data_IF_711066591168
#
_entry.id   IF_711066591168
#
_cell.length_a   1.000
_cell.length_b   1.000
_cell.length_c   1.000
_cell.angle_alpha   90.00
_cell.angle_beta   90.00
_cell.angle_gamma   90.00
#
_symmetry.space_group_name_H-M   'P 1'
#
loop_
_entity.id
_entity.type
_entity.pdbx_description
1 polymer ?
#
# COMPACT_ATOMS: atom_id res chain seq x y z
N UNK A 1 6.99 18.23 33.01
CA UNK A 1 5.54 19.32 32.53
C UNK A 1 5.13 18.17 31.64
N UNK A 2 3.36 18.02 32.10
CA UNK A 2 2.83 17.55 31.33
C UNK A 2 2.26 17.84 30.31
N UNK A 3 2.48 17.31 28.92
CA UNK A 3 2.15 17.87 27.91
C UNK A 3 0.59 17.94 28.08
N UNK A 4 -0.02 19.07 27.71
CA UNK A 4 -1.27 19.71 27.28
C UNK A 4 -1.44 20.08 25.67
N UNK A 5 -1.88 18.83 25.10
CA UNK A 5 -1.81 19.09 23.77
C UNK A 5 -2.58 17.61 23.23
N UNK A 6 -2.76 17.83 21.59
CA UNK A 6 -3.11 15.88 21.07
C UNK A 6 -1.80 15.71 20.75
N UNK A 7 -1.95 14.63 20.75
CA UNK A 7 -0.84 14.09 20.07
C UNK A 7 -1.10 13.38 18.95
N UNK A 8 0.27 13.88 17.76
CA UNK A 8 0.36 13.94 16.70
C UNK A 8 -0.28 12.74 15.89
N UNK A 9 -1.59 12.69 15.43
CA UNK A 9 -2.22 10.95 15.19
C UNK A 9 -1.57 10.71 14.20
N UNK A 10 -1.01 12.03 13.02
CA UNK A 10 -0.47 10.98 11.79
C UNK A 10 0.03 12.72 11.49
N UNK A 11 1.59 12.59 10.34
CA UNK A 11 1.86 13.71 9.82
C UNK A 11 3.39 13.33 9.95
N UNK A 12 3.61 13.41 8.74
CA UNK A 12 5.82 13.39 8.66
C UNK A 12 5.93 14.67 8.90
N UNK A 13 6.25 15.34 10.03
CA UNK A 13 6.63 16.94 9.76
C UNK A 13 7.95 16.62 10.64
N UNK A 14 9.01 16.98 9.55
CA UNK A 14 10.43 16.43 10.15
C UNK A 14 11.05 18.27 10.23
N UNK A 15 12.05 18.22 11.63
CA UNK A 15 12.63 19.31 11.74
C UNK A 15 13.79 18.56 11.20
N UNK A 16 14.23 19.89 10.19
CA UNK A 16 15.80 19.45 9.40
C UNK A 16 16.79 19.94 11.25
N UNK A 17 18.40 19.60 10.06
CA UNK A 17 19.54 20.51 11.12
C UNK A 17 19.88 21.49 11.28
N UNK A 18 20.07 21.72 11.81
CA UNK A 18 20.37 23.26 12.05
C UNK A 18 21.26 23.78 10.92
N UNK A 19 21.43 24.95 10.25
CA UNK A 19 22.06 25.51 9.41
C UNK A 19 23.44 26.68 10.05
N UNK A 20 23.24 26.96 10.94
CA UNK A 20 23.97 28.08 11.16
C UNK A 20 24.72 28.41 11.37
N UNK A 21 25.87 27.29 12.15
CA UNK A 21 27.15 27.37 11.84
C UNK A 21 27.50 27.58 10.47
N UNK A 22 26.97 27.47 9.48
CA UNK A 22 27.68 27.25 8.54
C UNK A 22 27.27 29.11 7.53
N UNK A 23 26.60 29.79 8.27
CA UNK A 23 26.30 31.31 7.64
C UNK A 23 27.47 31.75 7.66
N UNK A 24 27.98 32.90 6.68
CA UNK A 24 29.24 33.33 6.60
C UNK A 24 28.90 34.87 6.03
N UNK A 25 27.78 35.67 6.26
CA UNK A 25 27.35 36.24 4.99
C UNK A 25 27.42 36.91 3.43
N UNK A 26 28.24 35.35 3.29
CA UNK A 26 28.29 35.55 1.39
C UNK A 26 28.09 33.64 0.51
N UNK A 27 28.16 32.65 1.69
CA UNK A 27 27.25 31.42 1.20
C UNK A 27 25.83 31.88 0.96
N UNK A 28 25.08 31.22 -0.20
CA UNK A 28 23.95 30.86 -0.37
C UNK A 28 23.22 29.95 -0.69
N UNK A 29 24.10 28.54 -0.84
CA UNK A 29 23.77 27.15 -0.52
C UNK A 29 23.77 26.40 -0.10
N UNK A 30 23.01 25.60 0.84
CA UNK A 30 23.39 24.83 1.79
C UNK A 30 22.53 23.45 1.24
N UNK A 31 23.46 22.17 2.30
CA UNK A 31 22.79 21.27 2.24
C UNK A 31 21.90 20.95 3.31
N UNK A 32 20.60 20.23 3.00
CA UNK A 32 19.09 19.60 3.86
C UNK A 32 19.96 18.60 4.08
N UNK A 33 19.44 18.09 5.49
CA UNK A 33 20.30 17.12 6.49
C UNK A 33 18.79 16.98 7.31
N UNK A 34 18.69 15.72 8.18
CA UNK A 34 17.90 15.42 9.20
C UNK A 34 18.73 14.23 10.09
N UNK A 35 18.97 14.65 11.66
CA UNK A 35 20.02 13.59 11.91
C UNK A 35 21.33 12.99 11.15
N UNK A 36 21.91 14.21 10.67
CA UNK A 36 23.28 13.86 9.90
C UNK A 36 23.10 13.51 8.20
N UNK A 37 22.18 12.53 8.13
CA UNK A 37 21.43 12.33 6.63
C UNK A 37 21.25 12.89 5.73
N UNK A 38 21.73 13.26 4.40
CA UNK A 38 21.09 14.20 3.25
C UNK A 38 19.22 13.86 3.36
N UNK A 39 18.95 15.15 3.01
CA UNK A 39 16.93 14.99 3.25
C UNK A 39 16.89 15.69 1.95
N UNK A 40 16.02 14.93 0.86
CA UNK A 40 14.99 15.63 0.02
C UNK A 40 13.93 15.96 0.05
N UNK A 41 13.03 17.18 0.26
CA UNK A 41 12.04 17.28 -0.03
C UNK A 41 11.10 16.93 -1.35
N UNK A 42 10.20 16.67 -1.10
CA UNK A 42 9.51 16.61 -1.84
C UNK A 42 8.65 17.60 -3.22
N UNK A 43 9.15 18.60 -2.55
CA UNK A 43 8.61 19.98 -3.15
C UNK A 43 9.45 20.94 -2.42
N UNK A 44 9.72 22.35 -2.44
CA UNK A 44 10.41 23.71 -1.68
C UNK A 44 9.00 23.95 -1.41
N UNK A 45 7.85 23.82 -2.11
CA UNK A 45 6.78 24.23 -1.10
C UNK A 45 6.46 23.19 -0.04
N UNK A 46 6.90 22.23 0.46
CA UNK A 46 6.88 21.68 1.35
C UNK A 46 7.83 21.71 2.69
N UNK A 47 8.29 22.96 2.34
CA UNK A 47 9.30 23.48 3.59
C UNK A 47 9.04 24.64 4.02
N UNK A 48 8.94 24.85 5.47
CA UNK A 48 8.86 25.99 5.98
C UNK A 48 10.15 26.27 6.76
N UNK A 49 10.26 27.65 6.40
CA UNK A 49 11.60 27.98 6.63
C UNK A 49 11.75 29.49 7.24
N UNK A 50 12.45 29.29 8.69
CA UNK A 50 12.35 30.92 9.09
C UNK A 50 13.99 31.07 9.03
N UNK A 51 14.49 32.66 8.50
CA UNK A 51 15.28 32.60 8.70
C UNK A 51 15.56 34.08 9.85
N UNK A 52 16.47 34.44 10.66
CA UNK A 52 16.59 35.88 11.56
C UNK A 52 15.33 35.72 11.57
N UNK A 53 14.52 34.78 12.32
CA UNK A 53 13.06 34.86 12.80
C UNK A 53 11.90 35.45 12.06
N UNK A 54 11.93 35.57 10.16
CA UNK A 54 11.39 35.76 9.65
C UNK A 54 11.29 34.64 8.74
N UNK A 55 9.92 34.22 8.22
CA UNK A 55 9.48 33.66 7.78
C UNK A 55 10.04 33.84 6.17
N UNK A 56 10.29 32.95 5.12
CA UNK A 56 10.64 32.92 3.87
C UNK A 56 10.21 32.16 2.89
N UNK A 57 10.09 33.24 1.89
CA UNK A 57 8.83 32.49 0.52
C UNK A 57 9.49 31.78 -0.32
N UNK A 58 9.13 30.61 -0.48
CA UNK A 58 9.54 29.51 -1.64
C UNK A 58 9.57 30.52 -3.17
N UNK A 59 10.87 30.61 -3.64
CA UNK A 59 10.43 31.16 -5.30
C UNK A 59 11.34 32.37 -5.53
N UNK A 60 11.08 33.60 -4.62
CA UNK A 60 11.10 35.21 -4.34
C UNK A 60 12.90 34.86 -3.15
N UNK A 61 12.51 33.80 -1.86
CA UNK A 61 13.31 34.09 -0.73
C UNK A 61 14.52 33.46 -0.98
N UNK A 62 14.08 31.97 -1.66
CA UNK A 62 14.75 30.54 -1.43
C UNK A 62 14.22 29.95 -2.50
N UNK A 63 15.02 28.85 -3.09
CA UNK A 63 14.68 28.05 -4.16
C UNK A 63 15.72 26.41 -3.03
N UNK A 64 14.72 25.27 -3.84
CA UNK A 64 15.61 23.64 -3.82
C UNK A 64 15.53 23.28 -4.81
N UNK A 65 16.81 22.76 -4.98
CA UNK A 65 16.69 21.55 -6.01
C UNK A 65 17.88 20.07 -5.31
N UNK A 66 17.08 19.11 -5.20
CA UNK A 66 17.23 17.76 -4.83
C UNK A 66 17.41 18.24 -3.33
N UNK A 67 18.63 17.92 -2.27
CA UNK A 67 18.69 18.13 -1.20
C UNK A 67 19.43 19.40 -0.76
N UNK A 68 19.60 20.46 -1.91
CA UNK A 68 20.52 21.39 -1.34
C UNK A 68 19.33 23.17 -1.56
N UNK A 69 18.96 23.68 -0.29
CA UNK A 69 18.69 25.07 -0.41
C UNK A 69 19.52 26.52 -0.90
N UNK A 70 19.22 27.05 -1.73
CA UNK A 70 19.52 28.49 -2.01
C UNK A 70 18.68 29.36 -1.86
N UNK A 71 19.13 30.35 -0.68
CA UNK A 71 19.17 31.89 -0.41
C UNK A 71 18.90 32.81 -1.17
N UNK A 72 17.92 33.69 -2.25
CA UNK A 72 18.24 34.95 -2.84
C UNK A 72 19.04 35.75 -2.42
N UNK A 73 19.27 35.96 -1.19
CA UNK A 73 20.38 36.91 0.18
C UNK A 73 21.09 36.06 0.92
N UNK A 74 22.35 35.95 1.19
CA UNK A 74 23.20 35.20 1.99
C UNK A 74 22.69 35.57 3.66
N UNK A 75 22.27 34.43 4.36
CA UNK A 75 22.38 34.52 5.87
C UNK A 75 23.73 35.28 6.46
N UNK A 76 23.28 36.03 7.08
CA UNK A 76 24.14 36.79 8.31
C UNK A 76 24.74 35.47 9.22
N UNK A 77 25.86 36.10 9.48
CA UNK A 77 26.98 34.88 10.30
C UNK A 77 25.56 34.69 11.84
N UNK A 78 24.99 35.89 12.04
CA UNK A 78 24.68 36.12 13.55
C UNK A 78 22.86 35.28 13.19
N UNK A 79 22.31 35.19 12.20
CA UNK A 79 21.19 34.78 11.39
C UNK A 79 20.52 33.11 12.15
N UNK A 80 19.83 33.34 13.17
CA UNK A 80 19.07 31.76 13.11
C UNK A 80 18.13 31.10 12.60
N UNK A 81 18.41 30.50 12.23
CA UNK A 81 17.28 29.12 11.10
C UNK A 81 16.67 28.30 12.00
N UNK A 82 15.44 27.80 11.31
CA UNK A 82 14.92 26.79 11.57
C UNK A 82 14.45 26.12 10.46
N UNK A 83 14.14 25.19 10.17
CA UNK A 83 13.58 24.08 8.70
C UNK A 83 12.67 23.38 9.47
N UNK A 84 11.51 23.14 8.83
CA UNK A 84 10.45 22.07 9.04
C UNK A 84 9.34 21.89 7.99
N UNK A 85 10.39 20.08 7.27
CA UNK A 85 9.34 19.61 6.04
C UNK A 85 8.10 19.60 6.51
N UNK A 86 7.30 19.96 5.88
CA UNK A 86 5.30 19.37 6.14
C UNK A 86 4.98 18.16 5.26
N UNK A 87 5.76 16.99 4.66
CA UNK A 87 6.21 15.87 4.63
C UNK A 87 5.82 16.29 3.14
N UNK A 88 5.99 14.77 2.42
CA UNK A 88 6.15 14.65 0.69
C UNK A 88 4.42 14.60 0.61
N UNK A 89 4.27 14.93 -0.80
CA UNK A 89 3.29 15.24 -1.33
C UNK A 89 2.81 13.67 -1.49
N UNK A 90 1.59 13.12 -0.83
CA UNK A 90 0.81 12.10 -1.12
C UNK A 90 2.20 10.76 0.09
N UNK A 91 2.07 10.62 1.10
CA UNK A 91 2.47 9.86 1.69
C UNK A 91 0.97 8.86 2.06
N UNK A 92 0.65 8.00 0.86
CA UNK A 92 -0.13 7.20 1.53
C UNK A 92 0.72 5.93 2.75
N UNK A 93 0.39 6.28 3.47
CA UNK A 93 0.63 5.69 5.08
C UNK A 93 0.51 4.01 4.70
N UNK A 94 1.23 2.73 4.97
CA UNK A 94 1.19 1.78 5.01
C UNK A 94 0.20 1.53 6.07
N UNK A 95 -0.99 1.11 6.10
CA UNK A 95 -1.99 0.48 6.79
C UNK A 95 -1.56 -0.40 8.09
N UNK A 96 -1.56 0.08 9.33
CA UNK A 96 -1.37 -1.24 10.46
C UNK A 96 -1.73 -2.09 10.36
N UNK A 97 -1.39 -3.31 10.78
CA UNK A 97 -2.25 -4.66 10.53
C UNK A 97 -3.54 -4.94 11.42
N UNK A 98 -4.48 -4.94 10.54
CA UNK A 98 -5.84 -5.50 10.80
C UNK A 98 -6.91 -3.84 10.01
N UNK A 99 -5.86 -2.88 9.89
CA UNK A 99 -6.64 -1.46 9.78
C UNK A 99 -7.73 -1.64 8.34
N UNK A 100 -7.11 -2.30 7.45
CA UNK A 100 -8.33 -2.86 6.61
C UNK A 100 -9.33 -3.46 6.54
N UNK A 101 -10.33 -2.36 6.63
CA UNK A 101 -11.76 -3.72 6.22
C UNK A 101 -12.32 -3.40 4.95
N UNK A 102 -13.64 -4.04 5.16
CA UNK A 102 -14.21 -4.28 3.50
C UNK A 102 -14.86 -2.28 3.41
N UNK A 103 -14.99 -1.79 3.94
CA UNK A 103 -15.72 0.06 4.25
C UNK A 103 -14.82 0.41 3.95
N UNK A 104 -13.37 0.28 3.81
CA UNK A 104 -12.13 1.01 3.15
C UNK A 104 -11.62 0.69 2.31
N UNK A 105 -12.53 0.15 1.46
CA UNK A 105 -12.34 -0.37 -0.23
C UNK A 105 -13.31 0.47 -1.04
N UNK A 106 -13.33 0.82 -1.61
CA UNK A 106 -13.40 1.78 -2.70
C UNK A 106 -14.28 0.96 -3.76
N UNK A 107 -13.89 -0.22 -3.92
CA UNK A 107 -14.96 -1.17 -4.70
C UNK A 107 -14.81 -2.40 -4.81
N UNK A 108 -15.12 -3.84 -5.11
CA UNK A 108 -15.42 -4.83 -4.90
C UNK A 108 -13.71 -5.01 -5.05
N UNK A 109 -13.08 -6.42 -4.84
CA UNK A 109 -12.00 -7.15 -4.82
C UNK A 109 -11.68 -6.89 -5.76
N UNK A 110 -10.69 -6.42 -6.34
CA UNK A 110 -9.68 -6.27 -8.15
C UNK A 110 -9.16 -7.79 -8.37
N UNK A 111 -8.21 -7.95 -8.69
CA UNK A 111 -7.26 -9.11 -9.24
C UNK A 111 -6.70 -9.31 -7.85
N UNK A 112 -6.83 -10.55 -7.33
CA UNK A 112 -5.86 -10.69 -6.08
C UNK A 112 -4.71 -11.88 -7.11
N UNK A 113 -3.53 -11.43 -6.58
CA UNK A 113 -2.47 -12.39 -7.63
C UNK A 113 -1.56 -12.93 -5.94
N UNK A 114 -1.91 -13.39 -4.95
CA UNK A 114 -1.25 -12.98 -3.97
C UNK A 114 -1.11 -14.84 -3.92
N UNK A 115 -0.49 -15.33 -2.84
CA UNK A 115 -0.72 -16.86 -2.32
C UNK A 115 -1.14 -16.95 -1.22
N UNK A 116 -1.73 -17.89 -0.96
CA UNK A 116 -3.01 -17.61 -0.10
C UNK A 116 -4.39 -18.31 0.29
N UNK A 117 -5.26 -18.32 1.28
CA UNK A 117 -6.56 -18.60 1.14
C UNK A 117 -7.43 -17.65 1.09
N UNK A 118 -8.58 -17.87 0.39
CA UNK A 118 -9.48 -17.08 0.30
C UNK A 118 -10.70 -17.37 0.73
N UNK A 119 -11.06 -16.77 1.75
CA UNK A 119 -12.65 -17.46 2.24
C UNK A 119 -13.57 -16.68 1.96
N UNK A 120 -14.96 -17.42 1.06
CA UNK A 120 -15.99 -16.41 0.49
C UNK A 120 -16.80 -17.37 1.62
N UNK A 121 -18.17 -15.92 2.64
CA UNK A 121 -19.58 -16.36 2.47
C UNK A 121 -20.37 -16.52 1.66
N UNK A 122 -20.78 -17.19 0.85
CA UNK A 122 -21.79 -16.91 -0.23
C UNK A 122 -21.62 -17.75 -1.34
N UNK A 123 -22.12 -17.80 -2.95
CA UNK A 123 -21.77 -18.07 -3.82
C UNK A 123 -20.39 -17.98 -4.67
N UNK A 124 -19.72 -18.72 -5.13
CA UNK A 124 -18.50 -17.96 -5.85
C UNK A 124 -19.21 -18.02 -7.35
N UNK A 125 -19.56 -17.22 -8.47
CA UNK A 125 -19.82 -17.10 -9.54
C UNK A 125 -18.73 -16.58 -10.29
N UNK A 126 -17.87 -17.37 -11.22
CA UNK A 126 -16.84 -17.98 -11.45
C UNK A 126 -17.19 -18.28 -12.47
N UNK A 127 -16.14 -17.64 -13.95
CA UNK A 127 -16.33 -17.96 -15.29
C UNK A 127 -15.72 -19.60 -15.27
N UNK A 128 -14.31 -19.46 -14.36
CA UNK A 128 -13.55 -20.65 -14.45
C UNK A 128 -12.85 -20.50 -12.80
N UNK A 129 -12.77 -22.06 -12.44
CA UNK A 129 -12.08 -21.86 -11.13
C UNK A 129 -10.69 -23.46 -11.61
N UNK A 130 -9.83 -22.91 -11.50
CA UNK A 130 -8.51 -23.47 -11.52
C UNK A 130 -7.51 -24.20 -10.39
N UNK A 131 -7.74 -25.11 -10.36
CA UNK A 131 -6.75 -25.73 -8.82
C UNK A 131 -6.75 -27.51 -8.56
N UNK A 132 -6.15 -28.17 -7.70
CA UNK A 132 -6.45 -28.84 -7.30
C UNK A 132 -7.37 -30.00 -6.82
N UNK A 133 -8.61 -28.78 -6.51
CA UNK A 133 -9.66 -29.25 -6.32
C UNK A 133 -9.61 -30.75 -4.80
N UNK A 134 -9.14 -30.44 -4.42
CA UNK A 134 -8.90 -31.58 -3.36
C UNK A 134 -9.58 -31.62 -2.15
N UNK A 135 -9.80 -30.14 -1.92
CA UNK A 135 -10.60 -29.44 -0.80
C UNK A 135 -12.03 -29.12 -1.45
N UNK A 136 -12.37 -29.12 -2.76
CA UNK A 136 -13.84 -28.84 -3.25
C UNK A 136 -14.74 -29.92 -2.15
N UNK A 137 -15.49 -29.41 -1.25
CA UNK A 137 -16.34 -30.55 -0.97
C UNK A 137 -17.38 -30.05 -0.91
N UNK A 138 -18.98 -30.84 -0.83
CA UNK A 138 -20.30 -30.27 -1.05
C UNK A 138 -20.65 -29.65 -1.95
N UNK A 139 -20.12 -29.85 -3.27
CA UNK A 139 -20.52 -29.69 -4.78
C UNK A 139 -22.12 -29.97 -4.71
N UNK A 140 -23.41 -30.04 -4.21
CA UNK A 140 -24.18 -30.39 -4.50
C UNK A 140 -24.51 -30.13 -6.20
N UNK A 141 -24.73 -31.71 -6.85
CA UNK A 141 -24.93 -31.75 -8.11
C UNK A 141 -25.54 -31.06 -9.36
N UNK A 142 -25.66 -29.66 -8.50
CA UNK A 142 -26.57 -28.87 -9.80
C UNK A 142 -25.54 -28.70 -11.11
N UNK A 143 -25.63 -29.93 -11.81
CA UNK A 143 -25.31 -29.60 -13.15
C UNK A 143 -23.89 -29.32 -13.23
N UNK A 144 -23.01 -30.24 -13.56
CA UNK A 144 -21.66 -29.89 -14.31
C UNK A 144 -22.29 -29.56 -16.14
N UNK A 145 -22.90 -28.28 -16.37
CA UNK A 145 -22.82 -28.04 -17.70
C UNK A 145 -21.99 -27.61 -18.16
N UNK A 146 -21.21 -28.62 -18.58
CA UNK A 146 -20.35 -28.61 -19.88
C UNK A 146 -21.26 -28.50 -21.21
N UNK A 147 -21.55 -27.49 -21.82
CA UNK A 147 -22.21 -28.19 -23.05
C UNK A 147 -21.37 -28.84 -24.53
N UNK A 148 -20.30 -29.35 -23.76
CA UNK A 148 -19.60 -30.18 -24.34
C UNK A 148 -18.60 -31.66 -23.77
N UNK A 149 -18.41 -31.87 -22.96
CA UNK A 149 -17.95 -33.05 -22.14
C UNK A 149 -18.08 -33.17 -20.61
N UNK A 150 -18.54 -34.16 -20.01
CA UNK A 150 -18.43 -34.83 -18.76
C UNK A 150 -17.04 -34.93 -17.86
N UNK A 151 -17.03 -35.06 -16.62
CA UNK A 151 -15.69 -35.33 -15.72
C UNK A 151 -15.00 -35.97 -16.78
N UNK A 152 -13.20 -34.89 -17.40
CA UNK A 152 -12.78 -35.47 -18.13
C UNK A 152 -11.38 -36.10 -17.01
N UNK A 153 -11.14 -37.20 -16.97
CA UNK A 153 -9.96 -38.09 -15.67
C UNK A 153 -9.03 -38.60 -16.22
N UNK A 154 -7.94 -38.72 -15.93
CA UNK A 154 -6.62 -39.28 -16.61
C UNK A 154 -6.23 -40.80 -15.50
N UNK A 155 -7.29 -41.06 -14.35
CA UNK A 155 -7.34 -42.03 -13.85
C UNK A 155 -9.00 -42.72 -13.91
N UNK A 156 -9.26 -43.76 -13.02
CA UNK A 156 -10.69 -43.75 -12.95
C UNK A 156 -11.79 -42.85 -11.90
N UNK A 157 -12.42 -42.79 -12.28
CA UNK A 157 -13.53 -42.41 -11.16
C UNK A 157 -14.53 -43.31 -10.72
N UNK A 158 -14.72 -43.41 -9.22
CA UNK A 158 -15.56 -43.63 -8.54
C UNK A 158 -16.74 -43.49 -8.46
N UNK A 159 -17.92 -43.35 -9.22
CA UNK A 159 -19.24 -42.85 -8.23
C UNK A 159 -20.17 -43.45 -7.18
N UNK A 160 -19.80 -43.27 -6.36
CA UNK A 160 -20.72 -43.66 -5.05
C UNK A 160 -21.72 -43.26 -4.91
N UNK A 161 -22.93 -44.73 -5.42
CA UNK A 161 -24.46 -44.48 -5.82
C UNK A 161 -25.17 -44.83 -4.37
N UNK A 162 -25.00 -44.70 -3.55
CA UNK A 162 -25.63 -45.08 -2.24
C UNK A 162 -27.16 -45.28 -2.54
N UNK A 163 -27.79 -44.76 -3.19
CA UNK A 163 -28.95 -44.41 -2.87
C UNK A 163 -29.52 -44.37 -5.20
N UNK A 164 -28.71 -44.60 -5.87
CA UNK A 164 -29.21 -44.43 -7.40
C UNK A 164 -30.47 -46.18 -6.85
N UNK A 165 -31.55 -45.53 -6.98
CA UNK A 165 -32.39 -47.08 -7.02
C UNK A 165 -32.97 -46.42 -9.22
N UNK A 166 -32.21 -46.36 -9.66
CA UNK A 166 -32.23 -46.50 -11.53
C UNK A 166 -31.94 -47.99 -11.86
N UNK A 167 -33.23 -48.55 -12.19
CA UNK A 167 -33.17 -49.52 -12.90
C UNK A 167 -32.49 -49.87 -14.30
N UNK A 168 -31.54 -48.47 -15.08
CA UNK A 168 -31.27 -48.90 -16.33
C UNK A 168 -30.22 -48.02 -16.23
N UNK A 169 -29.34 -48.54 -14.69
CA UNK A 169 -27.89 -48.57 -14.88
C UNK A 169 -27.29 -49.69 -14.82
N UNK A 170 -27.02 -50.36 -16.07
CA UNK A 170 -26.82 -51.66 -16.62
C UNK A 170 -25.20 -51.59 -16.93
N UNK A 171 -24.38 -51.60 -15.47
CA UNK A 171 -22.71 -51.78 -15.97
C UNK A 171 -23.08 -53.55 -16.84
N UNK A 172 -22.42 -53.50 -17.87
CA UNK A 172 -21.61 -54.14 -18.52
C UNK A 172 -20.93 -55.04 -17.73
N UNK A 173 -21.35 -56.31 -16.64
CA UNK A 173 -20.91 -57.16 -16.43
C UNK A 173 -20.31 -58.13 -17.04
N UNK A 174 -18.76 -57.74 -16.85
CA UNK A 174 -18.00 -59.13 -17.71
C UNK A 174 -19.05 -60.34 -18.03
N UNK A 175 -19.15 -61.17 -18.65
CA UNK A 175 -19.13 -62.45 -19.01
C UNK A 175 -18.43 -63.52 -18.86
N UNK A 176 -18.45 -63.45 -17.67
CA UNK A 176 -17.01 -64.88 -17.94
C UNK A 176 -17.86 -66.24 -18.54
#
# INVERSE_FOLDING_TARGET
>A
MPYIGRQLTQGNFIKLDDLQSQFDGSKTTFNLTTGGSSYTPGSANALLVSLGGVIQEVGTSFTVTNNQITFSNPPTADAQIFIIALGNSVSVGTPADGTVDATKLNASFGNYTGIGTIVLSGIVSATSLRGDGSLLTGVSAGKFVSDSVGIVTNTPVGVQTSTLDDKDLTGIGNSF
#
